data_IF_718799338101
#
_entry.id   IF_718799338101
#
_cell.length_a   1.000
_cell.length_b   1.000
_cell.length_c   1.000
_cell.angle_alpha   90.00
_cell.angle_beta   90.00
_cell.angle_gamma   90.00
#
_symmetry.space_group_name_H-M   'P 1'
#
loop_
_entity.id
_entity.type
_entity.pdbx_description
1 polymer ?
#
# COMPACT_ATOMS: atom_id res chain seq x y z
N UNK A 1 24.22 -2.69 -1.85
CA UNK A 1 23.43 -4.10 -2.49
C UNK A 1 21.77 -3.66 -2.33
N UNK A 2 21.33 -3.10 -2.72
CA UNK A 2 19.67 -2.99 -2.95
C UNK A 2 19.26 -4.56 -3.22
N UNK A 3 18.78 -4.81 -1.88
CA UNK A 3 17.99 -6.43 -2.19
C UNK A 3 17.10 -6.12 -3.03
N UNK A 4 16.86 -7.51 -4.24
CA UNK A 4 15.80 -7.30 -5.04
C UNK A 4 14.50 -7.70 -4.11
N UNK A 5 14.07 -7.66 -3.43
CA UNK A 5 13.09 -8.03 -2.62
C UNK A 5 11.44 -7.53 -3.28
N UNK A 6 10.58 -8.56 -4.02
CA UNK A 6 9.46 -8.03 -4.34
C UNK A 6 8.33 -8.27 -3.36
N UNK A 7 7.60 -7.69 -2.53
CA UNK A 7 6.75 -7.67 -2.27
C UNK A 7 5.36 -7.95 -3.15
N UNK A 8 4.65 -9.15 -2.77
CA UNK A 8 3.44 -9.19 -3.29
C UNK A 8 2.31 -9.58 -2.60
N UNK A 9 1.10 -9.01 -3.37
CA UNK A 9 0.25 -8.53 -1.97
C UNK A 9 -1.11 -8.81 -2.95
N UNK A 10 -1.74 -9.54 -2.06
CA UNK A 10 -3.42 -9.44 -2.66
C UNK A 10 -4.47 -8.54 -1.94
N UNK A 11 -4.78 -7.94 -2.09
CA UNK A 11 -6.17 -6.94 -1.50
C UNK A 11 -7.84 -7.53 -1.76
N UNK A 12 -8.33 -8.02 -0.69
CA UNK A 12 -9.84 -8.03 -0.98
C UNK A 12 -10.92 -7.59 -0.49
N UNK A 13 -11.99 -7.07 -0.91
CA UNK A 13 -12.93 -6.55 -0.24
C UNK A 13 -13.57 -7.43 0.38
N UNK A 14 -13.82 -7.31 1.88
CA UNK A 14 -14.31 -8.18 3.16
C UNK A 14 -15.78 -7.34 3.84
N UNK A 15 -16.61 -7.72 2.80
CA UNK A 15 -18.31 -7.77 3.34
C UNK A 15 -18.44 -7.76 4.80
N UNK A 16 -18.28 -8.89 5.44
CA UNK A 16 -18.22 -9.47 6.92
C UNK A 16 -16.99 -9.38 7.40
N UNK A 17 -16.36 -8.85 8.29
CA UNK A 17 -14.95 -9.45 9.53
C UNK A 17 -15.39 -9.90 9.98
N UNK A 18 -16.35 -10.83 10.47
CA UNK A 18 -16.18 -12.16 11.74
C UNK A 18 -15.93 -12.94 11.52
N UNK A 19 -16.74 -13.93 10.50
CA UNK A 19 -16.12 -15.29 9.56
C UNK A 19 -14.58 -14.74 9.35
N UNK A 20 -13.94 -13.97 8.77
CA UNK A 20 -13.00 -13.56 8.42
C UNK A 20 -12.04 -13.91 9.89
N UNK A 21 -12.20 -13.08 11.48
CA UNK A 21 -11.17 -12.72 12.19
C UNK A 21 -11.78 -14.19 13.08
N UNK A 22 -12.90 -14.65 12.63
CA UNK A 22 -12.62 -16.64 13.73
C UNK A 22 -11.86 -17.28 13.06
N UNK A 23 -11.99 -17.09 11.84
CA UNK A 23 -11.15 -18.30 10.96
C UNK A 23 -9.64 -17.85 11.64
N UNK A 24 -9.18 -16.57 11.36
CA UNK A 24 -7.89 -15.91 11.46
C UNK A 24 -7.19 -16.55 13.24
N UNK A 25 -8.10 -16.23 14.21
CA UNK A 25 -7.73 -16.64 15.43
C UNK A 25 -7.94 -18.12 15.56
N UNK A 26 -8.38 -19.18 14.64
CA UNK A 26 -8.21 -20.25 14.78
C UNK A 26 -6.92 -20.97 13.69
N UNK A 27 -6.71 -20.30 12.60
CA UNK A 27 -5.68 -21.07 12.00
C UNK A 27 -4.72 -19.99 11.62
N UNK A 28 -4.41 -19.05 12.32
CA UNK A 28 -2.93 -18.19 11.94
C UNK A 28 -2.84 -17.68 13.55
N UNK A 29 -1.50 -16.89 13.40
CA UNK A 29 -0.74 -16.60 14.27
C UNK A 29 -0.73 -15.30 14.80
N UNK A 30 -1.05 -14.52 15.43
CA UNK A 30 -0.73 -13.10 15.45
C UNK A 30 0.39 -12.94 15.74
N UNK A 31 0.72 -11.72 14.90
CA UNK A 31 2.21 -11.27 14.97
C UNK A 31 1.94 -9.78 15.97
N UNK A 32 1.37 -8.91 15.48
CA UNK A 32 1.34 -7.25 15.67
C UNK A 32 0.28 -6.36 15.18
N UNK A 33 -0.14 -5.64 15.84
CA UNK A 33 -1.00 -4.50 15.70
C UNK A 33 0.20 -3.77 14.80
N UNK A 34 -0.12 -2.32 14.26
CA UNK A 34 0.28 -1.53 13.68
C UNK A 34 -0.49 -0.21 13.33
N UNK A 35 -0.33 0.83 13.84
CA UNK A 35 -1.26 2.12 13.30
C UNK A 35 -0.86 2.69 12.48
N UNK A 36 -1.30 3.18 11.16
CA UNK A 36 -0.42 3.56 9.95
C UNK A 36 -1.53 5.16 9.99
N UNK A 37 -0.83 6.10 9.59
CA UNK A 37 -1.33 7.61 9.07
C UNK A 37 -0.90 7.93 7.93
N UNK A 38 -1.55 7.64 6.68
CA UNK A 38 -0.78 8.17 5.48
C UNK A 38 -1.51 9.67 4.63
N UNK A 39 -0.57 10.52 4.58
CA UNK A 39 -0.81 11.87 3.75
C UNK A 39 -0.53 11.38 2.48
N UNK A 40 -1.76 11.71 1.57
CA UNK A 40 -0.96 11.05 0.13
C UNK A 40 -1.33 12.85 -0.92
N UNK A 41 0.02 12.90 -1.71
CA UNK A 41 0.20 14.02 -2.47
C UNK A 41 0.10 13.66 -4.31
N UNK A 42 -0.21 15.30 -4.70
CA UNK A 42 0.01 14.67 -6.10
C UNK A 42 1.08 16.08 -6.53
N UNK A 43 2.03 16.18 -7.58
CA UNK A 43 2.66 16.80 -7.50
C UNK A 43 2.04 18.29 -8.72
N UNK A 44 2.72 19.32 -8.51
CA UNK A 44 1.65 20.48 -8.94
C UNK A 44 1.56 20.35 -10.59
N UNK A 45 2.31 19.24 -11.73
CA UNK A 45 2.09 19.10 -12.72
C UNK A 45 1.60 18.26 -13.29
N UNK A 46 0.60 17.61 -12.43
CA UNK A 46 0.32 16.37 -12.36
C UNK A 46 -0.62 15.90 -11.48
N UNK A 47 -1.94 15.80 -11.94
CA UNK A 47 -2.93 15.03 -10.66
C UNK A 47 -3.07 13.86 -10.92
N UNK A 48 -2.89 13.08 -10.10
CA UNK A 48 -2.94 11.68 -9.69
C UNK A 48 -4.46 10.93 -9.89
N UNK A 49 -5.50 11.82 -9.47
CA UNK A 49 -6.63 11.48 -9.61
C UNK A 49 -7.67 11.29 -10.54
N UNK A 50 -6.76 11.92 -11.52
CA UNK A 50 -8.00 12.42 -13.01
C UNK A 50 -8.44 11.42 -13.77
N UNK A 51 -7.73 10.05 -13.30
CA UNK A 51 -7.75 8.65 -14.04
C UNK A 51 -8.25 7.71 -13.16
N UNK A 52 -9.14 6.77 -13.73
CA UNK A 52 -9.60 5.78 -12.71
C UNK A 52 -9.72 4.60 -13.85
N UNK A 53 -9.28 3.45 -12.99
CA UNK A 53 -8.56 3.22 -11.92
C UNK A 53 -6.96 4.24 -11.66
N UNK A 54 -7.15 4.65 -10.29
CA UNK A 54 -5.54 5.32 -10.03
C UNK A 54 -4.39 4.62 -10.42
N UNK A 55 -3.74 5.00 -10.79
CA UNK A 55 -2.58 4.46 -11.00
C UNK A 55 -1.10 4.91 -9.99
N UNK A 56 -1.25 6.34 -10.13
CA UNK A 56 0.20 6.97 -9.09
C UNK A 56 -0.09 6.96 -8.08
N UNK A 57 0.65 6.90 -7.01
CA UNK A 57 0.33 7.03 -5.45
C UNK A 57 1.73 7.76 -5.00
N UNK A 58 1.59 8.61 -4.38
CA UNK A 58 2.72 9.73 -3.15
C UNK A 58 2.18 9.88 -2.21
N UNK A 59 3.07 8.82 -1.08
CA UNK A 59 2.61 9.01 0.11
C UNK A 59 3.78 9.50 1.22
N UNK A 60 3.22 9.92 2.16
CA UNK A 60 4.09 10.22 3.19
C UNK A 60 3.30 9.25 4.56
N UNK A 61 3.89 8.23 4.94
CA UNK A 61 3.33 7.59 6.34
C UNK A 61 4.46 7.36 6.99
N UNK A 62 3.08 7.57 8.32
CA UNK A 62 3.49 7.33 9.75
C UNK A 62 3.38 6.04 10.00
N UNK A 63 3.99 5.61 10.78
CA UNK A 63 4.05 4.13 12.06
C UNK A 63 4.37 4.61 12.95
N UNK A 64 3.96 4.88 14.11
CA UNK A 64 4.29 5.14 15.45
C UNK A 64 5.80 6.15 15.75
N UNK A 65 5.77 7.11 14.68
CA UNK A 65 6.98 8.26 14.91
C UNK A 65 7.95 7.52 13.81
N UNK A 66 8.03 6.53 12.65
CA UNK A 66 8.56 6.13 11.89
C UNK A 66 8.50 6.48 10.59
N UNK A 67 9.08 7.38 10.01
CA UNK A 67 8.34 7.96 8.70
C UNK A 67 8.89 7.06 7.33
N UNK A 68 7.96 6.76 6.32
CA UNK A 68 8.71 6.73 4.68
C UNK A 68 8.04 7.54 3.87
N UNK A 69 8.92 7.63 2.75
CA UNK A 69 8.12 7.92 1.52
C UNK A 69 7.91 6.78 1.00
N UNK A 70 6.26 6.80 0.06
CA UNK A 70 6.44 5.45 -0.36
C UNK A 70 5.80 6.40 -2.13
N UNK A 71 6.80 5.97 -3.67
CA UNK A 71 6.04 5.85 -4.60
C UNK A 71 5.41 4.41 -4.85
N UNK A 72 3.98 4.17 -5.85
CA UNK A 72 3.30 3.46 -6.54
C UNK A 72 2.84 4.08 -7.99
N UNK A 73 3.11 2.90 -8.52
CA UNK A 73 2.64 3.12 -10.29
C UNK A 73 2.40 1.46 -10.35
N UNK A 74 0.66 1.16 -10.20
CA UNK A 74 -0.27 0.34 -10.44
C UNK A 74 -0.05 -0.31 -12.12
N UNK A 75 0.04 -1.47 -12.68
CA UNK A 75 -0.27 -1.80 -13.66
C UNK A 75 -1.29 -2.23 -13.88
N UNK A 76 -2.13 -2.07 -15.03
CA UNK A 76 -3.70 -2.32 -14.96
C UNK A 76 -3.51 -3.03 -16.90
N UNK A 77 -4.99 -4.36 -16.52
CA UNK A 77 -5.23 -4.36 -17.67
C UNK A 77 -5.78 -4.06 -18.60
N UNK A 78 -6.06 -4.87 -19.61
CA UNK A 78 -7.54 -3.92 -20.10
C UNK A 78 -8.91 -4.18 -19.62
N UNK A 79 -8.98 -4.91 -19.00
CA UNK A 79 -10.57 -5.88 -17.69
C UNK A 79 -9.90 -4.30 -16.37
N UNK A 80 -9.23 -3.31 -16.64
CA UNK A 80 -8.94 -2.42 -15.18
C UNK A 80 -8.48 -3.40 -13.56
N UNK A 81 -8.04 -4.53 -14.08
CA UNK A 81 -7.54 -4.97 -12.85
C UNK A 81 -6.14 -5.08 -12.75
N UNK A 82 -5.84 -5.08 -11.68
CA UNK A 82 -4.04 -4.83 -11.64
C UNK A 82 -3.50 -6.18 -11.11
N UNK A 83 -2.35 -6.77 -11.63
CA UNK A 83 -1.87 -7.76 -11.13
C UNK A 83 -0.42 -8.00 -10.63
N UNK A 84 0.29 -6.02 -10.92
CA UNK A 84 1.62 -6.16 -9.98
C UNK A 84 1.87 -4.35 -9.81
N UNK A 85 2.62 -3.97 -9.03
CA UNK A 85 3.04 -2.60 -8.87
C UNK A 85 4.42 -2.52 -8.83
N UNK A 86 4.82 -0.99 -9.48
CA UNK A 86 6.22 -0.78 -9.31
C UNK A 86 6.09 0.30 -8.17
N UNK A 87 7.12 -0.22 -7.35
CA UNK A 87 6.61 0.01 -5.83
C UNK A 87 8.01 0.91 -5.58
N UNK A 88 8.62 2.31 -4.89
CA UNK A 88 9.49 2.61 -4.69
C UNK A 88 9.38 2.81 -2.94
N UNK A 89 9.71 2.40 -2.10
CA UNK A 89 10.03 3.43 -0.59
C UNK A 89 11.06 3.85 -0.07
N UNK A 90 11.32 4.79 0.36
CA UNK A 90 12.69 5.06 1.39
C UNK A 90 12.14 5.15 2.85
N UNK A 91 12.82 5.24 3.66
CA UNK A 91 12.62 5.66 5.19
C UNK A 91 13.09 6.81 4.96
N UNK A 92 12.48 7.44 6.12
CA UNK A 92 12.69 9.04 6.25
C UNK A 92 13.68 9.18 7.34
N UNK A 93 14.80 9.24 7.98
CA UNK A 93 15.48 9.50 9.09
C UNK A 93 15.99 10.73 9.91
N UNK A 94 15.95 12.01 8.80
CA UNK A 94 15.46 13.14 9.30
C UNK A 94 15.52 14.29 8.00
N UNK A 95 14.59 14.79 8.83
CA UNK A 95 14.69 16.36 7.86
C UNK A 95 15.60 17.67 8.31
#
# INVERSE_FOLDING_TARGET
>A
MAYNNIEIEIHVNVENQKPLMDFLKKEAIFISENHQVDEYYSPAHKNYLDSRPTAEWLSLRDSDGKYSINYKNWKFDDASKSHFCDEIEAKVESI
#
